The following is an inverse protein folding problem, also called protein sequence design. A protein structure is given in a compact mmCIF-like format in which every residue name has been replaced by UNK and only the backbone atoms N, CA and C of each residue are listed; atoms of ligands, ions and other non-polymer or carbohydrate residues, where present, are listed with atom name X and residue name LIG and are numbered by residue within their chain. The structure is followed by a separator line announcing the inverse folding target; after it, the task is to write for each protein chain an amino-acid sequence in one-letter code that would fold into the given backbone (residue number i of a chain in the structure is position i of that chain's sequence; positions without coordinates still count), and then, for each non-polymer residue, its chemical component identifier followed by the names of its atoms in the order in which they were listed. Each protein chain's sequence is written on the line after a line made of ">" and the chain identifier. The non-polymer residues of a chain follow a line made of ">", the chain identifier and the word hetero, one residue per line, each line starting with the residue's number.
data_IF_345750498204
#
_entry.id   IF_345750498204
#
_cell.length_a   1.000
_cell.length_b   1.000
_cell.length_c   1.000
_cell.angle_alpha   90.00
_cell.angle_beta   90.00
_cell.angle_gamma   90.00
#
_symmetry.space_group_name_H-M   'P 1'
#
loop_
_entity.id
_entity.type
_entity.pdbx_description
1 polymer ?
#
# COMPACT_ATOMS: atom_id res chain seq x y z
N UNK A 1 3.94 -23.07 -43.16
CA UNK A 1 4.45 -21.58 -42.52
C UNK A 1 6.01 -22.23 -41.81
N UNK A 2 7.05 -21.56 -42.32
CA UNK A 2 8.36 -21.69 -41.96
C UNK A 2 8.97 -21.39 -41.12
N UNK A 3 9.76 -21.55 -40.05
CA UNK A 3 10.38 -21.19 -38.75
C UNK A 3 11.72 -20.77 -39.05
N UNK A 4 11.74 -19.47 -38.55
CA UNK A 4 12.94 -18.55 -38.71
C UNK A 4 14.23 -18.96 -37.78
N UNK A 5 15.35 -19.23 -38.48
CA UNK A 5 16.28 -19.52 -37.73
C UNK A 5 17.09 -18.09 -37.30
N UNK A 6 18.01 -17.79 -36.36
CA UNK A 6 18.43 -16.24 -36.08
C UNK A 6 19.75 -16.72 -36.38
N UNK A 7 20.64 -15.78 -37.05
CA UNK A 7 21.98 -16.19 -37.56
C UNK A 7 22.86 -15.35 -36.19
N UNK A 8 23.77 -15.62 -35.32
CA UNK A 8 24.81 -15.26 -35.01
C UNK A 8 25.98 -14.69 -35.67
N UNK A 9 26.41 -13.21 -35.81
CA UNK A 9 27.30 -13.01 -36.78
C UNK A 9 28.30 -12.31 -35.50
N UNK A 10 29.87 -12.99 -35.18
CA UNK A 10 31.04 -12.17 -34.02
C UNK A 10 32.07 -11.76 -35.53
N UNK A 11 32.59 -10.70 -35.29
CA UNK A 11 33.47 -10.34 -35.52
C UNK A 11 34.89 -9.42 -35.17
N UNK A 12 35.51 -10.47 -34.85
CA UNK A 12 37.14 -10.11 -33.80
C UNK A 12 37.97 -9.16 -35.64
N UNK A 13 38.36 -8.02 -35.24
CA UNK A 13 39.46 -8.26 -35.58
C UNK A 13 40.62 -7.07 -35.18
N UNK A 14 41.74 -7.49 -34.84
CA UNK A 14 42.80 -7.20 -34.50
C UNK A 14 43.88 -6.20 -35.38
N UNK A 15 44.38 -5.13 -35.43
CA UNK A 15 45.80 -4.36 -35.41
C UNK A 15 46.15 -3.24 -35.19
N UNK A 16 47.72 -2.88 -35.28
CA UNK A 16 47.83 -2.32 -34.33
C UNK A 16 48.24 -0.52 -34.21
N UNK A 17 48.51 0.32 -33.20
CA UNK A 17 49.47 1.25 -33.01
C UNK A 17 49.25 2.40 -33.83
N UNK A 18 49.20 3.58 -32.92
CA UNK A 18 49.84 4.71 -33.12
C UNK A 18 50.00 5.50 -31.42
N UNK A 19 50.97 6.39 -30.60
CA UNK A 19 50.56 7.23 -29.71
C UNK A 19 50.59 8.42 -30.57
N UNK A 20 49.69 9.39 -29.77
CA UNK A 20 48.94 10.57 -29.75
C UNK A 20 48.72 11.42 -28.29
N UNK A 21 49.42 11.76 -27.64
CA UNK A 21 49.40 12.26 -26.52
C UNK A 21 48.50 13.49 -26.59
N UNK A 22 47.98 13.74 -25.43
CA UNK A 22 46.40 14.54 -25.22
C UNK A 22 46.59 14.72 -23.71
N UNK A 23 46.80 16.23 -23.45
CA UNK A 23 46.66 16.66 -22.13
C UNK A 23 45.93 16.63 -21.82
N UNK A 24 45.59 16.27 -20.06
CA UNK A 24 45.00 15.49 -19.08
C UNK A 24 44.39 16.65 -18.85
N UNK A 25 43.34 17.35 -19.24
CA UNK A 25 42.18 18.04 -18.23
C UNK A 25 41.55 17.28 -17.05
N UNK A 26 41.42 17.28 -15.88
CA UNK A 26 40.70 16.52 -15.08
C UNK A 26 39.32 16.53 -15.29
N UNK A 27 38.73 15.54 -15.03
CA UNK A 27 37.04 15.74 -15.32
C UNK A 27 36.63 16.11 -14.50
N UNK A 28 35.53 17.57 -14.34
CA UNK A 28 34.69 18.02 -13.76
C UNK A 28 34.18 16.86 -12.76
N UNK A 29 34.30 16.48 -11.89
CA UNK A 29 33.17 16.01 -11.12
C UNK A 29 31.67 16.12 -11.38
N UNK A 30 30.91 15.68 -12.10
CA UNK A 30 29.28 15.64 -12.07
C UNK A 30 28.95 14.41 -10.91
N UNK A 31 28.03 15.25 -10.10
CA UNK A 31 27.56 14.47 -9.25
C UNK A 31 26.32 13.94 -9.56
N UNK A 32 26.23 12.85 -10.28
CA UNK A 32 25.23 12.07 -10.88
C UNK A 32 24.30 12.01 -9.31
N UNK A 33 23.46 12.27 -9.36
CA UNK A 33 22.19 11.87 -8.88
C UNK A 33 21.45 11.06 -9.30
N UNK A 34 21.54 10.18 -8.29
CA UNK A 34 20.77 8.30 -9.15
C UNK A 34 19.85 8.86 -9.75
N UNK A 35 19.28 8.45 -10.34
CA UNK A 35 17.80 8.19 -10.91
C UNK A 35 17.98 6.52 -10.56
N UNK A 36 16.79 6.77 -9.55
CA UNK A 36 16.35 5.41 -9.31
C UNK A 36 15.74 5.31 -9.75
N UNK A 37 15.10 4.23 -10.91
CA UNK A 37 13.55 3.52 -11.51
C UNK A 37 12.65 3.20 -10.32
N UNK A 38 11.37 3.47 -10.69
CA UNK A 38 10.64 3.61 -9.31
C UNK A 38 10.27 2.14 -9.65
N UNK A 39 10.07 1.74 -8.57
CA UNK A 39 9.50 0.09 -8.40
C UNK A 39 7.99 -0.42 -9.39
N UNK A 40 8.09 -1.20 -10.44
CA UNK A 40 6.97 -1.28 -11.15
C UNK A 40 6.70 -2.88 -9.63
N UNK A 41 5.20 -2.31 -9.27
CA UNK A 41 4.52 -3.28 -8.42
C UNK A 41 3.26 -3.54 -9.27
N UNK A 42 2.57 -5.25 -8.84
CA UNK A 42 1.23 -5.31 -9.52
C UNK A 42 0.22 -4.23 -9.07
N UNK A 43 -0.51 -3.70 -10.10
CA UNK A 43 -2.01 -3.04 -9.25
C UNK A 43 -2.95 -3.31 -9.42
N UNK A 44 -3.13 -4.85 -9.22
CA UNK A 44 -3.79 -5.75 -8.63
C UNK A 44 -3.99 -6.29 -7.62
N UNK A 45 -5.46 -6.59 -6.88
CA UNK A 45 -4.88 -7.38 -5.42
C UNK A 45 -6.06 -8.56 -5.47
N UNK A 46 -6.30 -9.38 -5.11
CA UNK A 46 -7.36 -10.35 -5.11
C UNK A 46 -7.97 -10.68 -3.54
N UNK A 47 -8.89 -10.97 -3.24
CA UNK A 47 -10.07 -10.97 -1.61
C UNK A 47 -9.66 -11.93 -1.92
N UNK A 48 -9.89 -13.67 -0.99
CA UNK A 48 -9.90 -14.63 -0.36
C UNK A 48 -10.98 -15.16 0.15
N UNK A 49 -11.92 -15.82 -0.43
CA UNK A 49 -13.24 -16.07 -0.31
C UNK A 49 -12.90 -17.16 1.00
N UNK A 50 -13.27 -16.50 2.49
CA UNK A 50 -13.49 -17.78 3.67
C UNK A 50 -14.23 -18.92 3.59
N UNK A 51 -13.20 -19.87 3.59
CA UNK A 51 -13.89 -21.12 3.66
C UNK A 51 -14.23 -21.74 5.17
N UNK A 52 -13.40 -20.91 5.94
CA UNK A 52 -12.79 -21.09 7.71
C UNK A 52 -14.03 -20.65 8.37
N UNK A 53 -14.03 -20.00 9.61
CA UNK A 53 -14.58 -19.16 10.52
C UNK A 53 -14.35 -17.75 9.94
N UNK A 54 -14.92 -16.64 9.86
CA UNK A 54 -14.33 -15.62 9.91
C UNK A 54 -13.81 -15.03 10.96
N UNK A 55 -12.50 -14.15 10.66
CA UNK A 55 -11.91 -14.04 11.68
C UNK A 55 -12.45 -13.27 12.95
N UNK A 56 -11.87 -13.00 14.29
CA UNK A 56 -12.37 -12.35 15.40
C UNK A 56 -11.67 -10.87 15.05
N UNK A 57 -12.41 -9.91 15.15
CA UNK A 57 -11.58 -8.69 15.21
C UNK A 57 -10.79 -7.94 16.34
N UNK A 58 -9.97 -8.74 16.84
CA UNK A 58 -9.00 -7.86 17.90
C UNK A 58 -8.29 -7.43 17.68
N UNK A 59 -7.66 -7.33 16.50
CA UNK A 59 -6.20 -6.72 16.27
C UNK A 59 -4.66 -8.14 16.66
N UNK A 60 -5.45 -9.14 16.80
CA UNK A 60 -3.75 -10.27 16.72
C UNK A 60 -3.97 -10.81 15.58
N UNK A 61 -4.47 -10.96 14.65
CA UNK A 61 -3.87 -11.32 13.37
C UNK A 61 -3.90 -13.08 13.24
N UNK A 62 -4.14 -13.51 14.17
CA UNK A 62 -3.71 -14.74 14.10
C UNK A 62 -4.87 -16.33 13.93
N UNK A 63 -5.95 -15.96 13.67
CA UNK A 63 -6.79 -16.18 12.62
C UNK A 63 -6.53 -17.01 11.75
N UNK A 64 -6.91 -18.34 11.45
CA UNK A 64 -6.98 -19.04 9.94
C UNK A 64 -7.49 -18.34 8.90
N UNK A 65 -8.40 -17.91 9.03
CA UNK A 65 -8.67 -16.82 7.93
C UNK A 65 -7.57 -16.21 6.94
N UNK A 66 -6.81 -15.62 7.44
CA UNK A 66 -5.33 -14.70 7.09
C UNK A 66 -4.55 -15.31 6.56
N UNK A 67 -4.15 -16.87 7.21
CA UNK A 67 -3.12 -17.51 6.71
C UNK A 67 -3.18 -17.99 4.98
N UNK A 68 -4.36 -17.83 4.41
CA UNK A 68 -4.90 -18.56 3.26
C UNK A 68 -4.72 -16.93 2.29
N UNK A 69 -4.86 -16.16 2.77
CA UNK A 69 -4.92 -14.63 2.01
C UNK A 69 -3.43 -14.28 1.56
N UNK A 70 -3.49 -14.12 0.17
CA UNK A 70 -2.05 -13.31 0.15
C UNK A 70 -1.85 -12.03 0.38
N UNK A 71 -0.75 -11.75 1.20
CA UNK A 71 -0.17 -10.36 1.19
C UNK A 71 -1.04 -9.46 -0.29
N UNK A 72 -0.81 -8.44 0.15
CA UNK A 72 -0.97 -6.90 -1.14
C UNK A 72 0.28 -6.75 -1.54
N UNK A 73 0.58 -6.65 -2.36
CA UNK A 73 1.98 -6.43 -3.15
C UNK A 73 2.45 -4.90 -2.66
N UNK A 74 3.87 -4.81 -2.56
CA UNK A 74 4.26 -3.76 -1.15
C UNK A 74 3.88 -2.75 -1.84
N UNK A 75 3.62 -1.74 -0.88
CA UNK A 75 3.40 -0.45 -0.81
C UNK A 75 4.81 0.38 -0.93
N UNK A 76 4.71 1.27 -2.03
CA UNK A 76 5.68 2.13 -2.27
C UNK A 76 6.16 3.35 -1.76
N UNK A 77 6.91 3.91 -1.42
CA UNK A 77 6.81 5.54 -0.86
C UNK A 77 6.98 6.44 -1.74
N UNK A 78 6.02 7.54 -1.18
CA UNK A 78 5.38 8.32 -2.10
C UNK A 78 6.50 9.87 -1.60
N UNK A 79 6.17 9.51 -0.03
CA UNK A 79 7.01 10.45 0.47
C UNK A 79 8.61 10.33 1.58
N UNK A 80 9.47 11.07 1.99
CA UNK A 80 10.11 12.10 1.01
C UNK A 80 10.68 11.60 -0.13
N UNK A 81 10.97 10.90 -0.30
CA UNK A 81 11.66 10.33 -2.02
C UNK A 81 10.69 9.23 -2.20
N UNK A 82 10.15 9.52 -3.55
CA UNK A 82 9.62 9.32 -4.09
C UNK A 82 9.80 7.77 -5.16
N UNK A 83 8.88 6.59 -5.19
CA UNK A 83 9.30 5.37 -5.95
C UNK A 83 10.02 4.51 -5.30
N UNK A 84 10.88 4.66 -4.02
CA UNK A 84 11.78 3.68 -4.18
C UNK A 84 11.10 2.82 -2.31
N UNK A 85 12.06 1.95 -2.09
CA UNK A 85 11.04 1.19 -1.15
C UNK A 85 11.09 1.46 0.16
N UNK A 86 9.90 1.45 1.02
CA UNK A 86 9.61 1.65 2.09
C UNK A 86 10.73 1.44 3.22
N UNK A 87 11.03 2.41 3.96
CA UNK A 87 11.91 1.97 5.35
C UNK A 87 10.96 1.15 6.33
N UNK A 88 10.08 0.41 6.32
CA UNK A 88 9.35 -0.28 7.59
C UNK A 88 8.40 -0.96 6.40
N UNK A 89 8.09 -2.11 6.64
CA UNK A 89 7.57 -3.16 6.07
C UNK A 89 5.78 -3.18 6.44
N UNK A 90 5.47 -3.21 5.43
CA UNK A 90 3.88 -3.12 5.81
C UNK A 90 3.32 -4.50 4.63
N UNK A 91 2.37 -5.39 5.21
CA UNK A 91 1.62 -6.30 4.96
C UNK A 91 -0.37 -6.28 4.94
N UNK A 92 -0.76 -6.22 4.05
CA UNK A 92 -1.90 -5.85 4.31
C UNK A 92 -3.01 -7.18 3.25
N UNK A 93 -3.78 -7.56 3.88
CA UNK A 93 -4.89 -9.16 3.41
C UNK A 93 -6.05 -8.63 2.95
N UNK A 94 -6.96 -9.16 2.75
CA UNK A 94 -8.07 -9.30 1.94
C UNK A 94 -8.86 -10.96 2.13
N UNK A 95 -10.16 -10.76 2.95
CA UNK A 95 -10.52 -11.99 2.72
C UNK A 95 -12.33 -11.23 2.65
N UNK A 96 -13.07 -12.19 2.54
CA UNK A 96 -14.69 -11.96 2.53
C UNK A 96 -15.12 -12.99 2.63
N UNK A 97 -16.34 -12.47 3.25
CA UNK A 97 -17.69 -14.05 3.23
C UNK A 97 -18.94 -13.01 2.61
N UNK A 98 -19.75 -13.65 2.97
CA UNK A 98 -21.12 -13.36 2.02
C UNK A 98 -22.01 -12.20 2.64
N UNK A 99 -21.00 -11.28 3.78
CA UNK A 99 -21.97 -10.65 4.76
C UNK A 99 -20.62 -8.89 4.47
N UNK A 100 -19.61 -9.35 4.38
CA UNK A 100 -18.70 -8.24 4.85
C UNK A 100 -17.20 -8.36 4.17
N UNK A 101 -16.27 -7.31 3.73
CA UNK A 101 -14.85 -7.08 3.45
C UNK A 101 -14.24 -7.61 4.86
N UNK A 102 -13.53 -8.20 4.68
CA UNK A 102 -12.66 -8.33 5.89
C UNK A 102 -11.12 -7.99 5.95
N UNK A 103 -10.23 -7.04 6.59
CA UNK A 103 -9.02 -6.31 6.23
C UNK A 103 -8.22 -6.70 7.45
N UNK A 104 -6.92 -7.31 7.01
CA UNK A 104 -5.85 -7.01 8.18
C UNK A 104 -4.64 -6.12 7.65
N UNK A 105 -4.37 -5.56 8.70
CA UNK A 105 -2.84 -4.53 8.17
C UNK A 105 -1.83 -4.93 9.57
N UNK A 106 -0.74 -5.50 9.00
CA UNK A 106 0.86 -5.35 10.10
C UNK A 106 1.70 -4.25 9.45
N UNK A 107 2.27 -3.34 10.16
CA UNK A 107 3.07 -2.53 9.97
C UNK A 107 4.30 -3.13 10.94
N UNK A 108 4.99 -3.20 10.12
CA UNK A 108 6.38 -3.66 11.01
C UNK A 108 6.98 -2.10 11.40
N UNK A 109 7.38 -2.41 12.40
CA UNK A 109 8.59 -0.85 12.76
C UNK A 109 10.04 -1.77 13.66
N UNK A 110 11.44 -1.14 13.35
CA UNK A 110 12.10 -1.88 14.12
C UNK A 110 12.43 -1.37 15.30
N UNK A 111 11.61 -0.15 15.67
CA UNK A 111 11.43 0.23 16.34
C UNK A 111 10.38 0.26 17.34
N UNK A 112 9.75 -0.79 17.35
CA UNK A 112 7.99 -1.17 17.69
C UNK A 112 7.36 -0.08 19.38
N UNK A 113 8.45 0.26 19.95
CA UNK A 113 8.48 1.08 21.28
C UNK A 113 7.94 2.41 20.64
N UNK A 114 8.59 2.82 19.68
CA UNK A 114 8.40 4.65 19.12
C UNK A 114 7.21 4.67 17.92
N UNK A 115 6.49 3.35 17.75
CA UNK A 115 5.49 3.56 16.87
C UNK A 115 3.91 4.46 18.12
N UNK A 116 3.90 5.65 17.30
CA UNK A 116 3.29 6.37 18.14
C UNK A 116 1.52 6.56 17.88
N UNK A 117 0.78 6.42 18.56
CA UNK A 117 -0.86 6.53 18.38
C UNK A 117 -1.31 7.05 19.53
N UNK A 118 -1.91 8.09 19.40
CA UNK A 118 -2.36 9.61 20.41
C UNK A 118 -3.80 9.39 19.81
N UNK A 119 -4.08 9.00 21.27
CA UNK A 119 -5.66 9.46 20.78
C UNK A 119 -6.05 11.35 20.48
N UNK A 120 -7.30 11.04 19.66
CA UNK A 120 -7.40 12.31 18.90
C UNK A 120 -7.81 13.32 20.05
N UNK A 121 -7.49 14.28 19.78
CA UNK A 121 -8.39 16.30 19.62
C UNK A 121 -8.99 16.28 18.82
N UNK A 122 -9.66 16.73 18.79
CA UNK A 122 -10.87 17.23 17.30
C UNK A 122 -10.24 18.01 16.19
N UNK A 123 -9.50 18.62 16.00
CA UNK A 123 -8.97 19.63 15.30
C UNK A 123 -7.43 20.04 15.54
N UNK A 124 -6.63 18.48 15.42
CA UNK A 124 -5.31 18.72 14.66
C UNK A 124 -4.68 17.65 13.89
N UNK A 125 -3.77 18.34 13.06
CA UNK A 125 -3.27 17.18 11.75
C UNK A 125 -2.37 15.85 12.95
N UNK A 126 -2.67 14.60 12.37
CA UNK A 126 -2.30 13.47 12.95
C UNK A 126 -1.05 13.51 13.21
N UNK A 127 -0.79 13.82 14.17
CA UNK A 127 0.78 12.97 14.72
C UNK A 127 1.16 12.01 15.21
N UNK A 128 0.81 11.13 14.22
CA UNK A 128 0.46 9.67 14.91
C UNK A 128 0.81 8.53 13.14
N UNK A 129 1.15 7.97 13.95
CA UNK A 129 1.31 6.57 12.49
C UNK A 129 -0.63 6.11 12.18
N UNK A 130 -0.40 5.77 10.96
CA UNK A 130 -1.84 5.74 10.28
C UNK A 130 -1.69 4.84 9.29
N UNK A 131 -3.06 3.86 9.34
CA UNK A 131 -3.33 2.99 8.07
C UNK A 131 -4.78 3.83 7.71
N UNK A 132 -4.79 4.35 6.27
CA UNK A 132 -5.59 4.30 5.57
C UNK A 132 -6.04 3.22 4.28
N UNK A 133 -7.50 3.05 4.48
CA UNK A 133 -8.39 2.32 3.74
C UNK A 133 -9.03 3.28 2.29
N UNK A 134 -9.03 2.78 1.48
CA UNK A 134 -9.64 3.49 0.00
C UNK A 134 -10.83 2.14 -0.13
N UNK A 135 -11.83 2.37 -0.80
CA UNK A 135 -12.79 1.39 -1.34
C UNK A 135 -13.49 2.34 -1.98
N UNK A 136 -13.56 1.94 -3.49
CA UNK A 136 -13.82 2.63 -4.53
C UNK A 136 -15.20 1.60 -5.07
N UNK A 137 -16.00 1.38 -4.41
CA UNK A 137 -17.22 -0.03 -4.77
C UNK A 137 -17.90 0.13 -6.17
N UNK A 138 -18.15 1.28 -6.48
CA UNK A 138 -18.54 0.89 -7.93
C UNK A 138 -17.50 0.52 -8.42
N UNK A 139 -16.51 1.48 -8.74
CA UNK A 139 -15.03 0.85 -9.98
C UNK A 139 -15.57 1.76 -10.83
N UNK A 140 -16.00 3.31 -10.47
CA UNK A 140 -15.70 4.36 -10.85
C UNK A 140 -14.80 5.34 -11.06
N UNK A 141 -13.66 5.06 -10.57
CA UNK A 141 -12.39 6.10 -10.02
C UNK A 141 -12.62 7.34 -9.98
N UNK A 142 -13.89 8.05 -9.24
CA UNK A 142 -14.45 8.80 -8.73
C UNK A 142 -15.41 9.01 -7.44
N UNK A 143 -15.10 8.20 -6.86
CA UNK A 143 -15.77 8.18 -5.25
C UNK A 143 -15.20 6.78 -4.86
N UNK A 144 -14.86 6.92 -3.61
CA UNK A 144 -14.52 5.92 -2.55
C UNK A 144 -14.94 6.55 -0.96
N UNK A 145 -15.02 5.62 -0.47
CA UNK A 145 -14.84 5.05 1.20
C UNK A 145 -13.86 4.99 1.79
N UNK A 146 -13.64 5.84 2.31
CA UNK A 146 -12.04 6.10 3.51
C UNK A 146 -12.74 5.10 4.58
N UNK A 147 -11.63 4.64 5.24
CA UNK A 147 -11.60 4.23 6.63
C UNK A 147 -9.96 4.45 7.07
N UNK A 148 -9.70 4.92 8.08
CA UNK A 148 -8.65 5.62 8.65
C UNK A 148 -8.20 4.85 10.08
N UNK A 149 -7.34 4.32 10.24
CA UNK A 149 -7.33 3.74 12.10
C UNK A 149 -5.61 3.96 12.19
N UNK A 150 -5.59 4.02 13.66
CA UNK A 150 -4.23 4.67 14.33
C UNK A 150 -3.76 3.65 15.24
N UNK A 151 -2.37 3.54 15.69
CA UNK A 151 -2.05 2.42 17.16
C UNK A 151 -3.31 2.24 17.59
N UNK A 152 -3.99 3.87 18.31
CA UNK A 152 -4.69 3.28 19.82
C UNK A 152 -6.18 3.41 19.27
N UNK A 153 -6.31 2.70 18.17
CA UNK A 153 -8.08 2.30 17.84
C UNK A 153 -8.75 3.48 17.53
N UNK A 154 -8.26 4.62 17.27
CA UNK A 154 -8.94 6.24 17.06
C UNK A 154 -9.27 5.59 15.67
N UNK A 155 -10.19 5.97 15.18
CA UNK A 155 -10.85 5.88 13.76
C UNK A 155 -11.70 6.75 13.13
N UNK A 156 -11.26 7.66 12.01
CA UNK A 156 -11.98 8.17 11.20
C UNK A 156 -12.26 7.55 9.61
N UNK A 157 -13.82 8.13 9.43
CA UNK A 157 -14.39 7.46 8.08
C UNK A 157 -14.87 8.95 7.19
N UNK A 158 -14.85 9.02 6.05
CA UNK A 158 -14.94 9.57 5.07
C UNK A 158 -15.47 8.75 3.66
N UNK A 159 -16.51 9.85 3.63
CA UNK A 159 -17.24 9.57 2.02
C UNK A 159 -16.33 10.50 1.22
N UNK A 160 -15.62 10.41 -0.02
CA UNK A 160 -15.03 10.87 -1.20
C UNK A 160 -15.48 11.17 -2.08
N UNK A 161 -15.80 11.96 -2.72
CA UNK A 161 -16.91 12.26 -4.56
C UNK A 161 -15.90 13.30 -5.43
N UNK A 162 -16.49 13.39 -5.95
CA UNK A 162 -15.86 14.39 -7.35
C UNK A 162 -14.73 14.58 -7.89
N UNK A 163 -14.29 13.10 -7.66
CA UNK A 163 -13.05 12.79 -8.42
C UNK A 163 -11.76 12.96 -7.16
N UNK A 164 -12.13 13.18 -5.94
CA UNK A 164 -11.37 13.66 -4.76
C UNK A 164 -11.16 15.02 -4.29
N UNK A 165 -12.08 16.13 -5.29
CA UNK A 165 -12.39 16.84 -4.98
C UNK A 165 -12.99 17.59 -4.01
N UNK A 166 -14.32 16.10 -3.17
CA UNK A 166 -14.88 16.17 -2.05
C UNK A 166 -14.85 15.72 -1.48
N UNK A 167 -15.08 15.71 -0.02
CA UNK A 167 -14.87 14.64 1.54
C UNK A 167 -16.19 14.75 2.20
N UNK A 168 -16.99 14.23 2.66
CA UNK A 168 -18.19 14.07 3.63
C UNK A 168 -17.85 13.26 4.76
N UNK A 169 -17.47 14.10 6.36
CA UNK A 169 -16.53 13.81 7.22
C UNK A 169 -18.05 13.28 8.30
N UNK A 170 -19.34 13.56 7.47
CA UNK A 170 -20.50 13.08 8.69
C UNK A 170 -21.12 11.64 8.05
N UNK A 171 -20.76 11.43 7.09
CA UNK A 171 -20.59 9.49 6.59
C UNK A 171 -19.68 8.71 7.75
N UNK A 172 -21.05 8.12 8.58
CA UNK A 172 -20.31 7.23 10.20
C UNK A 172 -21.17 5.69 9.60
N UNK A 173 -20.23 5.05 9.46
CA UNK A 173 -20.67 3.89 8.64
C UNK A 173 -20.51 2.51 10.38
N UNK A 174 -21.74 1.28 10.05
CA UNK A 174 -21.61 0.94 11.06
C UNK A 174 -20.19 -0.36 11.00
N UNK A 175 -19.43 -0.59 11.71
CA UNK A 175 -17.91 -1.46 10.68
C UNK A 175 -17.46 -2.02 11.89
N UNK A 176 -17.05 -2.81 12.52
CA UNK A 176 -16.04 -3.60 13.77
C UNK A 176 -14.62 -3.39 13.48
N UNK A 177 -13.92 -2.85 14.34
CA UNK A 177 -12.25 -2.62 14.23
C UNK A 177 -11.58 -2.98 15.15
N UNK A 178 -10.01 -3.79 15.34
CA UNK A 178 -9.87 -3.50 16.40
C UNK A 178 -8.23 -3.14 16.16
N UNK A 179 -6.99 -3.12 16.86
CA UNK A 179 -5.67 -2.42 16.79
C UNK A 179 -5.18 -2.79 18.02
N UNK A 180 -3.87 -3.20 17.32
CA UNK A 180 -2.99 -4.30 18.75
C UNK A 180 -1.65 -3.39 18.49
N UNK A 181 -0.64 -3.10 19.14
CA UNK A 181 0.52 -3.12 19.66
C UNK A 181 1.29 -3.88 19.75
N UNK A 182 2.42 -4.93 19.22
CA UNK A 182 3.57 -5.99 19.70
C UNK A 182 4.49 -5.68 19.69
N UNK A 183 5.74 -6.48 19.68
CA UNK A 183 7.33 -6.39 19.78
C UNK A 183 7.72 -6.43 18.30
N UNK A 184 6.81 -6.51 16.81
CA UNK A 184 7.16 -6.08 15.77
C UNK A 184 6.56 -4.96 15.37
N UNK A 185 5.89 -4.29 15.97
CA UNK A 185 5.00 -2.58 15.47
C UNK A 185 3.67 -2.93 15.81
N UNK A 186 2.91 -2.39 14.73
CA UNK A 186 1.73 -2.57 15.57
C UNK A 186 0.21 -3.25 14.13
N UNK A 187 -1.33 -3.71 14.17
CA UNK A 187 -1.98 -4.25 13.69
C UNK A 187 -3.32 -3.69 14.01
N UNK A 188 -4.12 -3.43 12.53
CA UNK A 188 -5.34 -3.25 12.48
C UNK A 188 -5.87 -4.46 11.46
N UNK A 189 -7.60 -4.71 12.24
CA UNK A 189 -8.31 -5.61 11.56
C UNK A 189 -9.53 -4.45 11.34
N UNK A 190 -10.49 -4.83 10.34
CA UNK A 190 -11.41 -4.42 9.80
C UNK A 190 -12.61 -5.42 9.50
N UNK A 191 -13.84 -5.09 10.00
CA UNK A 191 -14.74 -6.04 9.51
C UNK A 191 -15.78 -4.80 8.88
N UNK A 192 -15.94 -5.36 7.64
CA UNK A 192 -16.77 -3.74 6.83
C UNK A 192 -17.98 -4.62 6.11
N UNK A 193 -19.58 -4.54 6.65
CA UNK A 193 -20.24 -5.19 6.17
C UNK A 193 -20.55 -4.62 5.14
N UNK A 194 -20.77 -4.96 4.34
CA UNK A 194 -21.47 -5.13 2.51
C UNK A 194 -22.05 -4.03 2.74
N UNK A 195 -23.45 -4.22 3.40
CA UNK A 195 -24.15 -3.37 3.71
C UNK A 195 -24.02 -1.60 3.96
N UNK A 196 -23.27 -1.57 4.45
CA UNK A 196 -22.10 -0.18 4.75
C UNK A 196 -21.78 0.78 3.41
N UNK A 197 -21.70 -0.71 2.49
CA UNK A 197 -21.19 0.72 1.05
C UNK A 197 -21.99 -0.02 0.10
N UNK A 198 -22.35 1.36 -0.87
CA UNK A 198 -23.48 1.32 -2.11
C UNK A 198 -22.71 0.57 -2.98
N UNK A 199 -22.48 -0.61 -3.34
CA UNK A 199 -22.23 -0.77 -4.91
C UNK A 199 -23.15 -1.95 -5.79
N UNK A 200 -22.43 -2.17 -7.30
CA UNK A 200 -23.75 -2.49 -7.80
C UNK A 200 -24.39 -3.88 -7.86
N UNK A 201 -25.32 -4.40 -7.99
CA UNK A 201 -25.76 -5.50 -8.04
C UNK A 201 -25.48 -6.38 -9.30
N UNK A 202 -24.55 -6.98 -9.45
CA UNK A 202 -23.78 -7.88 -10.51
C UNK A 202 -23.16 -9.58 -9.96
N UNK A 203 -23.19 -10.59 -10.63
CA UNK A 203 -22.68 -11.59 -10.15
C UNK A 203 -21.45 -11.79 -9.91
N UNK A 204 -20.66 -10.23 -10.21
CA UNK A 204 -19.54 -10.31 -9.86
C UNK A 204 -18.74 -9.05 -9.90
N UNK A 205 -18.35 -8.77 -8.85
CA UNK A 205 -18.21 -7.16 -8.38
C UNK A 205 -16.52 -7.20 -8.02
N UNK A 206 -16.11 -5.88 -8.85
CA UNK A 206 -14.85 -5.75 -8.35
C UNK A 206 -14.60 -4.13 -7.89
N UNK A 207 -14.06 -4.45 -6.93
CA UNK A 207 -13.73 -2.90 -6.39
C UNK A 207 -12.47 -2.19 -6.54
N UNK A 208 -12.57 -0.78 -6.86
CA UNK A 208 -11.22 0.21 -6.71
C UNK A 208 -10.51 -0.37 -5.41
N UNK A 209 -9.46 -0.45 -4.94
CA UNK A 209 -8.49 -0.01 -3.48
C UNK A 209 -7.62 0.37 -3.48
N UNK A 210 -6.96 1.38 -2.92
CA UNK A 210 -6.06 2.28 -2.32
C UNK A 210 -5.65 2.12 -0.98
N UNK A 211 -4.28 1.38 -0.90
CA UNK A 211 -3.69 1.89 1.10
C UNK A 211 -2.86 2.56 0.87
N UNK A 212 -3.22 3.03 2.21
CA UNK A 212 -1.98 4.42 2.48
C UNK A 212 -1.49 4.15 3.94
N UNK A 213 -0.22 3.87 4.02
CA UNK A 213 0.49 4.24 5.29
C UNK A 213 1.39 5.45 5.73
N UNK A 214 1.14 6.19 6.96
CA UNK A 214 1.84 7.28 7.43
C UNK A 214 2.82 6.45 8.63
N UNK A 215 4.03 6.82 8.52
CA UNK A 215 4.97 6.89 9.80
C UNK A 215 5.47 7.94 9.79
N UNK A 216 4.87 8.46 10.98
CA UNK A 216 4.39 9.53 11.59
C UNK A 216 5.84 10.17 11.89
N UNK A 217 6.65 9.29 13.24
CA UNK A 217 8.25 9.42 13.14
C UNK A 217 9.27 9.91 11.89
N UNK A 218 8.86 9.12 10.74
CA UNK A 218 9.85 9.46 10.23
C UNK A 218 9.30 10.43 8.92
N UNK A 219 8.15 10.62 8.94
CA UNK A 219 7.55 11.46 7.87
C UNK A 219 7.59 11.03 6.47
N UNK A 220 7.07 9.73 6.99
CA UNK A 220 7.35 8.56 5.45
C UNK A 220 5.85 8.54 5.39
N UNK A 221 5.32 8.78 4.17
CA UNK A 221 4.01 8.29 3.33
C UNK A 221 4.26 7.13 2.36
N UNK A 222 3.17 6.04 2.17
CA UNK A 222 3.32 4.66 2.21
C UNK A 222 1.82 4.57 1.01
N UNK A 223 1.92 4.15 0.00
CA UNK A 223 0.86 3.90 -1.45
C UNK A 223 1.16 2.63 -1.54
N UNK A 224 -0.47 2.22 -2.14
CA UNK A 224 -0.47 1.14 -2.90
C UNK A 224 -1.93 1.59 -4.09
N UNK A 225 -1.82 1.33 -5.21
CA UNK A 225 -1.05 1.49 -5.71
C UNK A 225 -0.09 2.70 -5.81
N UNK A 226 0.79 2.45 -6.89
CA UNK A 226 2.07 3.82 -6.71
C UNK A 226 1.22 4.69 -7.71
N UNK A 227 1.15 5.76 -7.62
CA UNK A 227 1.02 7.15 -8.81
C UNK A 227 1.40 8.26 -8.16
#
# INVERSE_FOLDING_TARGET
>A
MPRRRYTVVTLLTLAPGALVGQSQQAPIGTSVGTYVEPLSVPSQVSAVRIESSAPSIDGRLDDEAWSHAPPLAQLVQKEPVEGVVPSESTEVRFVYDNRALYVAFRAYDRQPERVYGRLMRRDGRMASDQFSLYIDSYNDHRTSYQFQLNPSGARRDVFIYNDGGGQDDSWDPVYDWATQQDSLGWTAELRIPFSQLRFPSRDSITFGVRVQRMINRRNEELNWPFF
#
